data_IF_668362464780
#
_entry.id   IF_668362464780
#
_cell.length_a   1.000
_cell.length_b   1.000
_cell.length_c   1.000
_cell.angle_alpha   90.00
_cell.angle_beta   90.00
_cell.angle_gamma   90.00
#
_symmetry.space_group_name_H-M   'P 1'
#
loop_
_entity.id
_entity.type
_entity.pdbx_description
1 polymer ?
#
# COMPACT_ATOMS: atom_id res chain seq x y z
N UNK A 1 -1.31 44.22 -7.25
CA UNK A 1 -1.03 43.04 -8.43
C UNK A 1 -0.05 42.07 -7.71
N UNK A 2 -0.58 40.98 -7.17
CA UNK A 2 0.16 39.70 -6.39
C UNK A 2 1.58 39.56 -7.51
N UNK A 3 2.75 39.24 -6.23
CA UNK A 3 4.04 39.46 -7.27
C UNK A 3 3.91 36.97 -7.19
N UNK A 4 3.58 36.80 -7.77
CA UNK A 4 3.48 35.45 -8.49
C UNK A 4 4.81 34.62 -9.09
N UNK A 5 5.83 35.21 -9.11
CA UNK A 5 7.19 35.06 -9.53
C UNK A 5 7.80 33.83 -9.49
N UNK A 6 7.26 33.47 -8.10
CA UNK A 6 7.66 32.16 -6.88
C UNK A 6 6.97 30.72 -7.41
N UNK A 7 5.47 31.04 -7.94
CA UNK A 7 5.14 29.82 -8.58
C UNK A 7 5.67 29.15 -9.53
N UNK A 8 6.24 29.69 -10.22
CA UNK A 8 7.18 29.47 -11.46
C UNK A 8 8.28 28.17 -10.82
N UNK A 9 8.78 28.62 -9.85
CA UNK A 9 9.57 27.66 -9.27
C UNK A 9 9.48 26.63 -8.62
N UNK A 10 8.22 26.87 -7.67
CA UNK A 10 7.18 26.24 -7.11
C UNK A 10 6.53 24.90 -8.09
N UNK A 11 6.04 25.23 -9.46
CA UNK A 11 5.64 24.61 -10.16
C UNK A 11 6.33 22.76 -10.28
N UNK A 12 7.27 22.81 -10.28
CA UNK A 12 8.20 21.63 -11.10
C UNK A 12 8.48 20.77 -9.68
N UNK A 13 8.53 21.64 -8.26
CA UNK A 13 8.73 20.58 -7.04
C UNK A 13 7.47 20.05 -6.65
N UNK A 14 5.95 20.93 -7.14
CA UNK A 14 4.95 20.45 -7.18
C UNK A 14 4.83 19.11 -7.96
N UNK A 15 5.49 18.66 -9.05
CA UNK A 15 5.30 17.42 -9.79
C UNK A 15 5.92 16.41 -9.01
N UNK A 16 7.60 16.53 -8.74
CA UNK A 16 8.22 16.04 -8.17
C UNK A 16 7.08 15.03 -6.96
N UNK A 17 6.52 16.37 -5.92
CA UNK A 17 5.90 16.11 -4.86
C UNK A 17 4.60 14.95 -4.96
N UNK A 18 3.74 15.39 -6.40
CA UNK A 18 2.56 14.96 -6.58
C UNK A 18 3.26 13.28 -7.41
N UNK A 19 4.10 13.04 -8.02
CA UNK A 19 5.32 11.91 -8.38
C UNK A 19 5.12 11.17 -7.27
N UNK A 20 5.99 11.42 -6.29
CA UNK A 20 6.02 10.48 -5.10
C UNK A 20 4.64 10.03 -3.88
N UNK A 21 3.50 11.21 -4.26
CA UNK A 21 2.37 10.83 -3.90
C UNK A 21 1.53 9.74 -4.20
N UNK A 22 2.35 9.61 -5.94
CA UNK A 22 1.36 8.82 -7.00
C UNK A 22 2.20 7.08 -6.56
N UNK A 23 4.14 7.13 -6.16
CA UNK A 23 3.94 6.10 -5.98
C UNK A 23 4.07 5.40 -4.47
N UNK A 24 3.85 5.84 -2.95
CA UNK A 24 3.36 5.75 -2.27
C UNK A 24 1.76 5.16 -2.25
N UNK A 25 0.89 5.74 -3.33
CA UNK A 25 -0.61 5.57 -3.28
C UNK A 25 -0.20 4.34 -3.98
N UNK A 26 0.11 4.38 -4.92
CA UNK A 26 0.63 2.88 -6.10
C UNK A 26 0.67 1.68 -5.55
N UNK A 27 1.83 1.71 -4.74
CA UNK A 27 2.20 0.21 -4.10
C UNK A 27 1.00 0.10 -2.97
N UNK A 28 0.61 1.12 -2.12
CA UNK A 28 -0.77 0.48 -0.98
C UNK A 28 -2.17 0.15 -1.94
N UNK A 29 -2.37 0.42 -2.43
CA UNK A 29 -3.51 0.11 -3.48
C UNK A 29 -3.36 -1.61 -4.36
N UNK A 30 -2.08 -1.30 -5.09
CA UNK A 30 -1.65 -2.99 -5.57
C UNK A 30 -1.93 -3.66 -4.43
N UNK A 31 -1.09 -3.49 -3.02
CA UNK A 31 -0.66 -4.58 -1.88
C UNK A 31 -2.21 -4.99 -1.44
N UNK A 32 -3.30 -3.87 -1.51
CA UNK A 32 -4.46 -3.89 -0.79
C UNK A 32 -5.50 -4.60 -1.45
N UNK A 33 -4.79 -4.56 -3.07
CA UNK A 33 -5.67 -5.65 -4.33
C UNK A 33 -5.49 -6.62 -4.66
N UNK A 34 -4.55 -7.13 -3.39
CA UNK A 34 -3.51 -8.48 -4.13
C UNK A 34 -3.86 -9.11 -2.69
N UNK A 35 -3.83 -8.82 -1.56
CA UNK A 35 -3.73 -9.57 -0.11
C UNK A 35 -5.26 -9.22 0.46
N UNK A 36 -6.17 -8.40 -0.12
CA UNK A 36 -7.47 -7.92 0.77
C UNK A 36 -6.98 -7.00 1.96
N UNK A 37 -6.03 -6.78 2.48
CA UNK A 37 -5.87 -5.91 3.42
C UNK A 37 -4.52 -4.79 3.28
N UNK A 38 -4.57 -3.53 4.10
CA UNK A 38 -3.13 -2.96 4.12
C UNK A 38 -1.64 -3.68 4.26
N UNK A 39 -0.45 -3.03 3.93
CA UNK A 39 0.72 -4.07 4.27
C UNK A 39 0.72 -4.01 5.68
N UNK A 40 0.78 -4.99 6.73
CA UNK A 40 1.62 -4.77 8.25
C UNK A 40 2.69 -4.34 7.97
N UNK A 41 3.20 -2.84 8.98
CA UNK A 41 4.77 -2.46 9.36
C UNK A 41 5.03 -3.30 9.99
N UNK A 42 6.82 -3.63 10.38
CA UNK A 42 6.87 -4.53 11.21
C UNK A 42 6.78 -5.98 11.36
N UNK A 43 6.11 -6.52 10.69
CA UNK A 43 5.90 -8.05 10.71
C UNK A 43 6.75 -8.73 11.30
N UNK A 44 6.79 -9.32 12.20
CA UNK A 44 7.33 -9.93 12.78
C UNK A 44 7.58 -11.68 12.44
N UNK A 45 8.59 -12.62 13.07
CA UNK A 45 8.82 -13.78 12.64
C UNK A 45 7.30 -14.54 13.59
N UNK A 46 6.65 -13.93 14.57
CA UNK A 46 5.32 -14.46 15.24
C UNK A 46 4.62 -13.88 14.30
N UNK A 47 3.95 -13.00 13.50
CA UNK A 47 3.07 -12.72 12.59
C UNK A 47 2.95 -13.61 11.33
N UNK A 48 4.58 -13.80 11.01
CA UNK A 48 4.37 -14.34 9.82
C UNK A 48 4.02 -16.05 10.19
N UNK A 49 4.65 -16.28 11.56
CA UNK A 49 3.59 -17.95 11.80
C UNK A 49 1.93 -18.00 12.00
N UNK A 50 1.60 -16.98 12.68
CA UNK A 50 0.30 -16.83 12.74
C UNK A 50 -0.77 -16.41 11.40
N UNK A 51 0.19 -16.04 10.29
CA UNK A 51 -0.55 -15.64 9.18
C UNK A 51 -0.72 -17.21 8.33
N UNK A 52 0.72 -17.62 8.51
CA UNK A 52 0.43 -19.09 7.63
C UNK A 52 -0.46 -19.79 8.55
N UNK A 53 -0.41 -20.21 9.78
CA UNK A 53 -1.56 -21.13 10.23
C UNK A 53 -3.25 -20.49 10.18
N UNK A 54 -3.24 -19.16 10.12
CA UNK A 54 -4.75 -18.64 9.62
C UNK A 54 -5.05 -19.19 8.27
N UNK A 55 -4.03 -18.91 7.47
CA UNK A 55 -3.96 -19.63 5.86
C UNK A 55 -4.23 -21.00 5.54
N UNK A 56 -3.86 -21.87 6.81
CA UNK A 56 -4.14 -23.47 6.77
C UNK A 56 -5.83 -23.53 7.46
N UNK A 57 -6.12 -22.89 8.20
CA UNK A 57 -7.05 -23.64 8.96
C UNK A 57 -8.33 -23.56 8.20
N UNK A 58 -7.94 -21.88 7.32
CA UNK A 58 -9.55 -21.17 6.53
C UNK A 58 -9.57 -22.03 4.94
N UNK A 59 -8.23 -22.28 4.98
CA UNK A 59 -8.35 -23.65 3.58
C UNK A 59 -8.43 -24.96 3.77
N UNK A 60 -8.59 -25.57 5.08
CA UNK A 60 -9.09 -26.70 5.60
C UNK A 60 -10.95 -26.50 6.01
N UNK A 61 -11.03 -25.43 6.64
CA UNK A 61 -12.48 -25.04 6.81
C UNK A 61 -13.43 -24.88 5.36
N UNK A 62 -12.76 -24.42 4.66
CA UNK A 62 -13.31 -23.92 3.47
C UNK A 62 -13.84 -25.89 2.71
N UNK A 63 -15.30 -25.79 2.49
CA UNK A 63 -15.35 -27.18 1.63
C UNK A 63 -14.87 -27.16 0.53
N UNK A 64 -13.90 -28.18 -0.10
CA UNK A 64 -13.75 -28.54 -1.19
C UNK A 64 -15.01 -28.60 -2.19
N UNK A 65 -15.37 -27.75 -2.99
CA UNK A 65 -16.38 -27.83 -4.11
C UNK A 65 -15.69 -29.14 -4.79
N UNK A 66 -16.58 -30.31 -5.17
CA UNK A 66 -16.05 -31.47 -6.32
C UNK A 66 -15.84 -31.51 -7.80
#
# INVERSE_FOLDING_TARGET
MANLRWLEAALPLGIIAGMLCVMGNGQYFIHKAVHGRPKHIGNDGWDVAMERRDKRSWRAATPREN
#
